data_IF_798506999012
#
_entry.id   IF_798506999012
#
_cell.length_a   1.000
_cell.length_b   1.000
_cell.length_c   1.000
_cell.angle_alpha   90.00
_cell.angle_beta   90.00
_cell.angle_gamma   90.00
#
_symmetry.space_group_name_H-M   'P 1'
#
loop_
_entity.id
_entity.type
_entity.pdbx_description
1 polymer ?
#
# COMPACT_ATOMS: atom_id res chain seq x y z
N UNK A 1 -52.72 -88.70 10.55
CA UNK A 1 -52.04 -88.11 11.12
C UNK A 1 -51.25 -87.86 9.70
N UNK A 2 -51.69 -86.29 8.96
CA UNK A 2 -50.76 -85.89 7.69
C UNK A 2 -49.12 -85.21 8.36
N UNK A 3 -48.26 -85.08 7.67
CA UNK A 3 -46.67 -84.27 8.16
C UNK A 3 -47.35 -82.86 7.25
N UNK A 4 -46.62 -81.89 8.21
CA UNK A 4 -46.93 -80.58 8.55
C UNK A 4 -45.78 -80.04 8.05
N UNK A 5 -45.35 -80.20 7.54
CA UNK A 5 -43.83 -79.85 6.34
C UNK A 5 -43.46 -80.99 5.70
N UNK A 6 -43.63 -80.63 4.66
CA UNK A 6 -43.56 -81.46 3.39
C UNK A 6 -42.47 -80.87 2.13
N UNK A 7 -41.41 -81.81 1.89
CA UNK A 7 -40.52 -81.45 0.72
C UNK A 7 -41.14 -82.55 -0.53
N UNK A 8 -41.61 -81.92 -1.20
CA UNK A 8 -42.02 -82.96 -2.27
C UNK A 8 -41.15 -82.27 -4.03
N UNK A 9 -41.13 -83.78 -4.91
CA UNK A 9 -40.49 -83.11 -6.12
C UNK A 9 -41.87 -83.34 -7.03
N UNK A 10 -42.12 -82.02 -8.28
CA UNK A 10 -42.98 -82.28 -8.92
C UNK A 10 -42.67 -82.00 -10.34
N UNK A 11 -43.60 -81.26 -11.35
CA UNK A 11 -43.08 -81.18 -12.78
C UNK A 11 -42.53 -79.77 -12.54
N UNK A 12 -42.23 -79.12 -11.67
CA UNK A 12 -41.82 -77.73 -11.45
C UNK A 12 -40.79 -77.88 -10.90
N UNK A 13 -40.31 -78.77 -10.09
CA UNK A 13 -38.75 -79.25 -9.29
C UNK A 13 -39.07 -79.36 -8.32
N UNK A 14 -38.39 -79.28 -6.93
CA UNK A 14 -38.44 -79.77 -5.50
C UNK A 14 -38.98 -78.53 -4.98
N UNK A 15 -40.48 -78.68 -3.89
CA UNK A 15 -40.85 -77.66 -3.26
C UNK A 15 -40.99 -77.82 -1.74
N UNK A 16 -41.03 -76.58 -1.07
CA UNK A 16 -41.22 -77.09 0.68
C UNK A 16 -42.70 -76.21 0.87
N UNK A 17 -43.82 -77.08 1.78
CA UNK A 17 -44.91 -77.02 2.33
C UNK A 17 -44.43 -76.46 3.86
N UNK A 18 -44.78 -75.35 4.54
CA UNK A 18 -44.83 -75.30 5.87
C UNK A 18 -46.45 -75.79 6.47
N UNK A 19 -47.31 -76.47 5.18
CA UNK A 19 -48.94 -76.41 6.03
C UNK A 19 -49.21 -77.85 5.48
N UNK A 20 -48.05 -78.74 5.13
CA UNK A 20 -48.32 -80.01 4.67
C UNK A 20 -48.94 -80.49 3.31
N UNK A 21 -49.20 -81.74 3.13
CA UNK A 21 -49.17 -82.66 1.72
C UNK A 21 -50.30 -81.68 0.90
N UNK A 22 -51.52 -81.38 1.26
CA UNK A 22 -52.39 -80.38 0.60
C UNK A 22 -52.12 -79.17 0.82
N UNK A 23 -51.12 -78.35 1.34
CA UNK A 23 -51.07 -76.76 1.02
C UNK A 23 -49.95 -76.36 -0.21
N UNK A 24 -50.19 -74.97 -0.53
CA UNK A 24 -49.87 -74.75 -1.05
C UNK A 24 -47.82 -74.78 -0.73
N UNK A 25 -47.10 -74.64 -2.35
CA UNK A 25 -45.67 -75.34 -2.29
C UNK A 25 -45.03 -73.97 -2.91
N UNK A 26 -43.23 -73.89 -2.04
CA UNK A 26 -43.15 -72.36 -3.04
C UNK A 26 -41.80 -73.56 -3.30
N UNK A 27 -41.50 -73.51 -4.64
CA UNK A 27 -40.07 -73.93 -5.24
C UNK A 27 -39.12 -73.68 -4.06
N UNK A 28 -38.56 -74.59 -4.13
CA UNK A 28 -36.96 -74.23 -3.68
C UNK A 28 -36.05 -74.40 -4.54
N UNK A 29 -35.81 -75.92 -5.71
CA UNK A 29 -35.06 -76.05 -6.39
C UNK A 29 -36.11 -75.84 -8.10
N UNK A 30 -35.79 -75.51 -8.95
CA UNK A 30 -36.73 -75.51 -10.30
C UNK A 30 -36.08 -76.24 -11.25
N UNK A 31 -37.03 -76.91 -12.26
CA UNK A 31 -36.65 -77.91 -12.89
C UNK A 31 -35.93 -78.19 -13.95
N UNK A 32 -34.86 -76.32 -14.19
CA UNK A 32 -33.53 -76.47 -14.56
C UNK A 32 -32.51 -76.22 -13.80
N UNK A 33 -32.55 -76.54 -12.77
CA UNK A 33 -31.37 -76.90 -11.76
C UNK A 33 -30.96 -75.28 -10.93
N UNK A 34 -31.98 -74.30 -11.01
CA UNK A 34 -31.23 -73.27 -10.32
C UNK A 34 -32.47 -73.43 -8.86
N UNK A 35 -31.32 -72.87 -8.01
CA UNK A 35 -31.73 -73.31 -6.06
C UNK A 35 -32.47 -71.83 -5.88
N UNK A 36 -33.43 -71.73 -4.86
CA UNK A 36 -34.00 -70.57 -5.06
C UNK A 36 -33.40 -70.15 -3.90
N UNK A 37 -32.78 -68.86 -3.74
CA UNK A 37 -31.95 -68.01 -2.60
C UNK A 37 -33.00 -67.97 -1.06
N UNK A 38 -33.80 -68.36 -0.59
CA UNK A 38 -34.92 -68.35 0.05
C UNK A 38 -35.03 -69.56 0.92
N UNK A 39 -34.54 -70.64 0.60
CA UNK A 39 -34.29 -72.15 1.19
C UNK A 39 -32.83 -72.38 1.17
N UNK A 40 -31.83 -70.97 0.79
CA UNK A 40 -30.16 -71.36 1.32
C UNK A 40 -30.11 -70.92 2.55
N UNK A 41 -29.64 -71.69 3.71
CA UNK A 41 -29.20 -71.00 5.01
C UNK A 41 -27.58 -72.22 5.00
N UNK A 42 -26.61 -71.22 4.96
CA UNK A 42 -24.92 -71.50 4.78
C UNK A 42 -24.36 -70.93 6.24
N UNK A 43 -23.40 -71.93 6.40
CA UNK A 43 -22.07 -71.36 6.83
C UNK A 43 -20.94 -70.81 6.31
N UNK A 44 -20.48 -71.44 5.53
CA UNK A 44 -19.77 -70.64 4.79
C UNK A 44 -19.79 -70.93 2.73
N UNK A 45 -19.99 -69.91 2.02
CA UNK A 45 -20.14 -70.24 0.70
C UNK A 45 -19.33 -69.78 0.07
N UNK A 46 -18.63 -70.49 -0.85
CA UNK A 46 -17.10 -70.20 -1.71
C UNK A 46 -18.19 -69.97 -2.98
N UNK A 47 -17.72 -68.58 -3.46
CA UNK A 47 -17.95 -68.75 -5.18
C UNK A 47 -17.10 -67.57 -5.58
N UNK A 48 -17.12 -67.39 -7.01
CA UNK A 48 -16.38 -66.70 -8.14
C UNK A 48 -17.01 -65.24 -8.36
N UNK A 49 -18.58 -65.22 -8.12
CA UNK A 49 -19.17 -64.32 -8.52
C UNK A 49 -20.87 -64.02 -7.86
N UNK A 50 -20.59 -63.14 -6.96
CA UNK A 50 -21.78 -62.75 -6.08
C UNK A 50 -22.63 -61.70 -6.92
N UNK A 51 -24.22 -62.00 -7.33
CA UNK A 51 -24.56 -61.06 -7.95
C UNK A 51 -26.37 -60.67 -7.06
N UNK A 52 -26.36 -59.82 -6.20
CA UNK A 52 -27.14 -59.87 -4.69
C UNK A 52 -27.61 -58.50 -5.00
N UNK A 53 -28.53 -57.80 -4.13
CA UNK A 53 -29.13 -56.60 -4.04
C UNK A 53 -28.37 -56.27 -2.51
N UNK A 54 -28.80 -56.07 -1.56
CA UNK A 54 -28.16 -54.93 0.08
C UNK A 54 -27.75 -56.35 0.37
N UNK A 55 -26.72 -56.43 1.29
CA UNK A 55 -25.46 -57.31 2.17
C UNK A 55 -25.71 -56.61 3.08
N UNK A 56 -25.97 -56.95 4.46
CA UNK A 56 -26.32 -56.26 5.83
C UNK A 56 -25.72 -57.16 6.61
N UNK A 57 -25.34 -56.10 7.59
CA UNK A 57 -24.40 -56.78 8.59
C UNK A 57 -22.96 -57.39 8.63
N UNK A 58 -22.25 -57.30 7.17
CA UNK A 58 -21.30 -58.22 6.77
C UNK A 58 -19.65 -56.80 7.12
N UNK A 59 -18.48 -57.62 6.89
CA UNK A 59 -17.27 -56.67 6.43
C UNK A 59 -17.05 -57.34 5.33
N UNK A 60 -16.64 -56.11 4.13
CA UNK A 60 -16.11 -56.76 2.47
C UNK A 60 -14.68 -56.89 3.08
N UNK A 61 -13.89 -57.87 2.46
CA UNK A 61 -12.22 -58.16 2.57
C UNK A 61 -11.99 -58.30 1.12
N UNK A 62 -11.36 -57.94 0.58
CA UNK A 62 -10.78 -57.81 -0.87
C UNK A 62 -9.80 -59.20 -1.10
N UNK A 63 -9.30 -59.22 -0.35
CA UNK A 63 -7.99 -60.12 0.25
C UNK A 63 -7.86 -60.69 1.26
N UNK A 64 -7.20 -61.91 1.62
CA UNK A 64 -7.12 -62.79 2.90
C UNK A 64 -5.29 -62.52 3.11
N UNK A 65 -4.47 -61.80 2.42
CA UNK A 65 -3.71 -61.14 2.54
C UNK A 65 -3.13 -59.99 3.42
N UNK A 66 -2.50 -59.53 3.57
CA UNK A 66 -2.12 -58.32 4.58
C UNK A 66 -2.35 -56.81 3.57
N UNK A 67 -2.54 -56.91 2.40
CA UNK A 67 -2.63 -55.82 1.57
C UNK A 67 -4.12 -56.20 1.00
N UNK A 68 -4.92 -55.12 1.43
CA UNK A 68 -6.46 -55.63 1.31
C UNK A 68 -7.50 -54.20 1.05
N UNK A 69 -8.14 -54.20 0.65
CA UNK A 69 -9.76 -52.90 0.79
C UNK A 69 -10.68 -54.05 2.02
N UNK A 70 -10.65 -52.92 2.90
CA UNK A 70 -11.31 -52.95 3.85
C UNK A 70 -12.91 -52.36 3.77
N UNK A 71 -14.55 -52.88 3.76
CA UNK A 71 -15.68 -52.06 4.12
C UNK A 71 -16.10 -52.62 5.41
N UNK A 72 -15.72 -52.13 6.24
CA UNK A 72 -16.47 -52.70 7.50
C UNK A 72 -17.16 -51.40 8.15
N UNK A 73 -19.09 -51.54 8.87
CA UNK A 73 -19.48 -50.93 9.58
C UNK A 73 -19.32 -49.46 8.40
N UNK A 74 -19.01 -48.39 8.94
CA UNK A 74 -19.46 -47.23 7.84
C UNK A 74 -18.25 -46.42 7.40
N UNK A 75 -16.96 -47.19 7.45
CA UNK A 75 -15.75 -46.99 7.05
C UNK A 75 -15.50 -47.99 5.80
N UNK A 76 -14.22 -47.01 4.91
CA UNK A 76 -13.37 -47.57 3.72
C UNK A 76 -12.38 -47.30 4.00
N UNK A 77 -11.29 -48.68 4.23
CA UNK A 77 -9.30 -48.59 4.49
C UNK A 77 -9.08 -49.30 3.32
N UNK A 78 -8.38 -48.40 2.94
CA UNK A 78 -6.97 -49.58 1.80
C UNK A 78 -6.04 -50.07 3.22
N UNK A 79 -5.38 -51.08 3.15
CA UNK A 79 -4.84 -51.75 3.87
C UNK A 79 -3.35 -52.12 3.46
N UNK A 80 -2.06 -51.64 3.53
CA UNK A 80 -1.06 -52.46 3.34
C UNK A 80 -0.16 -52.98 4.60
N UNK A 81 -0.26 -54.26 5.27
CA UNK A 81 0.93 -54.69 6.05
C UNK A 81 -0.10 -54.80 7.72
N UNK A 82 -1.53 -54.46 7.33
CA UNK A 82 -2.57 -54.03 8.12
C UNK A 82 -2.31 -53.43 8.73
N UNK A 83 -1.63 -51.99 8.08
CA UNK A 83 -1.84 -50.62 8.42
C UNK A 83 -2.37 -49.80 7.26
N UNK A 84 -3.75 -48.94 8.02
CA UNK A 84 -4.52 -48.15 7.25
C UNK A 84 -3.67 -47.04 6.22
N UNK A 85 -3.65 -47.33 5.12
CA UNK A 85 -2.90 -45.96 3.77
C UNK A 85 -4.05 -45.22 3.69
N UNK A 86 -5.25 -45.25 3.31
CA UNK A 86 -6.25 -44.64 3.13
C UNK A 86 -7.52 -44.75 4.34
N UNK A 87 -7.94 -43.67 4.88
CA UNK A 87 -9.29 -43.89 5.83
C UNK A 87 -10.39 -43.03 5.19
N UNK A 88 -11.45 -43.34 4.71
CA UNK A 88 -12.53 -42.85 4.57
C UNK A 88 -13.53 -43.22 5.71
N UNK A 89 -14.19 -41.96 6.53
CA UNK A 89 -15.35 -42.41 7.65
C UNK A 89 -15.70 -40.99 8.33
N UNK A 90 -15.46 -41.53 9.69
CA UNK A 90 -15.97 -40.23 10.20
C UNK A 90 -15.12 -40.64 11.72
N UNK A 91 -14.69 -39.96 12.74
CA UNK A 91 -14.56 -39.96 13.99
C UNK A 91 -15.11 -38.45 14.75
N UNK A 92 -14.92 -38.84 15.82
CA UNK A 92 -15.72 -37.45 16.79
C UNK A 92 -14.34 -37.12 17.83
N UNK A 93 -14.47 -35.49 17.18
CA UNK A 93 -13.23 -34.49 18.05
C UNK A 93 -13.37 -34.47 19.85
N UNK A 94 -12.65 -33.72 20.04
CA UNK A 94 -12.42 -33.74 21.37
C UNK A 94 -13.53 -33.06 21.82
N UNK A 95 -14.36 -31.88 21.19
CA UNK A 95 -15.70 -31.10 20.98
C UNK A 95 -16.99 -32.05 20.93
N UNK A 96 -16.00 -33.39 21.00
CA UNK A 96 -18.00 -34.33 20.36
C UNK A 96 -18.55 -33.47 19.38
N UNK A 97 -17.70 -33.39 18.32
CA UNK A 97 -18.31 -32.99 17.24
C UNK A 97 -18.33 -34.01 15.94
N UNK A 98 -18.79 -34.62 15.57
CA UNK A 98 -18.78 -35.28 14.44
C UNK A 98 -17.60 -34.71 12.96
N UNK A 99 -16.85 -35.70 12.80
CA UNK A 99 -15.97 -35.28 11.54
C UNK A 99 -15.86 -36.43 10.62
N UNK A 100 -16.36 -36.41 9.50
CA UNK A 100 -16.51 -37.15 8.17
C UNK A 100 -15.03 -36.59 7.97
N UNK A 101 -14.04 -37.45 7.11
CA UNK A 101 -12.73 -37.25 6.91
C UNK A 101 -12.50 -37.99 6.22
N UNK A 102 -11.68 -37.76 4.79
CA UNK A 102 -10.89 -38.92 4.05
C UNK A 102 -9.08 -38.40 4.44
N UNK A 103 -8.58 -39.26 5.42
CA UNK A 103 -6.95 -39.64 5.45
C UNK A 103 -6.26 -40.21 4.54
N UNK A 104 -5.23 -39.69 4.12
CA UNK A 104 -4.05 -40.05 2.99
C UNK A 104 -2.80 -40.47 3.42
N UNK A 105 -2.32 -41.59 3.80
CA UNK A 105 -1.01 -41.52 4.11
C UNK A 105 -0.24 -41.20 5.81
N UNK A 106 -0.77 -41.65 6.84
CA UNK A 106 -0.38 -41.21 7.97
C UNK A 106 0.18 -41.86 8.68
N UNK A 107 0.75 -43.51 8.19
CA UNK A 107 1.56 -44.40 9.49
C UNK A 107 2.94 -43.60 9.79
N UNK A 108 3.31 -42.98 9.94
CA UNK A 108 4.67 -42.79 9.78
C UNK A 108 4.33 -42.37 11.93
N UNK A 109 3.55 -43.08 12.74
CA UNK A 109 4.16 -42.77 14.05
C UNK A 109 2.74 -43.37 14.97
N UNK A 110 2.44 -42.94 16.18
CA UNK A 110 1.52 -43.68 16.99
C UNK A 110 0.19 -42.75 16.73
N UNK A 111 0.21 -41.96 16.14
CA UNK A 111 -0.94 -40.80 15.96
C UNK A 111 -1.60 -41.74 14.66
N UNK A 112 -1.12 -42.07 13.99
CA UNK A 112 -1.60 -42.65 12.66
C UNK A 112 -2.07 -41.10 11.46
N UNK A 113 -1.59 -40.52 12.09
CA UNK A 113 -1.94 -39.03 11.18
C UNK A 113 -0.44 -38.37 11.32
N UNK A 114 0.28 -38.56 11.26
CA UNK A 114 1.22 -37.44 11.08
C UNK A 114 2.11 -37.98 9.52
N UNK A 115 1.83 -36.54 8.71
CA UNK A 115 2.18 -36.72 7.51
C UNK A 115 0.97 -37.28 6.10
N UNK A 116 -0.03 -37.31 7.31
CA UNK A 116 -1.58 -37.54 6.68
C UNK A 116 -1.74 -36.35 5.81
N UNK A 117 -1.99 -36.77 4.72
CA UNK A 117 -3.61 -35.45 3.71
C UNK A 117 -4.61 -35.53 4.11
N UNK A 118 -5.14 -34.51 4.97
CA UNK A 118 -6.54 -34.68 5.34
C UNK A 118 -7.37 -33.89 4.54
N UNK A 119 -8.63 -34.70 4.13
CA UNK A 119 -9.78 -33.53 3.67
C UNK A 119 -10.63 -34.06 4.75
N UNK A 120 -10.99 -32.95 5.60
CA UNK A 120 -12.28 -33.24 7.10
C UNK A 120 -12.81 -32.18 6.72
N UNK A 121 -13.82 -32.41 7.74
CA UNK A 121 -15.05 -31.49 8.28
C UNK A 121 -14.36 -30.89 9.62
N UNK A 122 -13.95 -29.61 10.07
CA UNK A 122 -13.18 -28.86 10.99
C UNK A 122 -14.25 -28.75 12.43
N UNK A 123 -15.78 -28.46 11.90
CA UNK A 123 -17.13 -28.36 12.82
C UNK A 123 -18.24 -28.67 12.19
N UNK A 124 -18.96 -29.33 12.87
CA UNK A 124 -20.65 -29.73 12.54
C UNK A 124 -21.21 -28.65 13.45
N UNK A 125 -20.67 -27.96 14.07
CA UNK A 125 -21.79 -26.50 14.98
C UNK A 125 -21.53 -25.59 13.99
N UNK A 126 -23.00 -25.13 13.89
CA UNK A 126 -22.63 -23.69 13.10
C UNK A 126 -21.66 -22.87 14.09
N UNK A 127 -20.60 -21.88 13.15
CA UNK A 127 -20.59 -22.19 11.98
C UNK A 127 -19.74 -23.42 11.60
N UNK A 128 -20.59 -24.11 10.25
CA UNK A 128 -19.97 -25.46 10.25
C UNK A 128 -18.29 -25.01 9.57
N UNK A 129 -17.49 -25.97 9.15
CA UNK A 129 -16.32 -25.78 8.87
C UNK A 129 -15.16 -26.73 8.20
N UNK A 130 -14.86 -26.58 7.00
CA UNK A 130 -14.26 -27.78 6.56
C UNK A 130 -12.45 -27.15 6.09
N UNK A 131 -11.69 -28.43 6.16
CA UNK A 131 -10.84 -27.98 5.65
C UNK A 131 -9.79 -29.52 4.71
N UNK A 132 -8.74 -28.98 4.05
CA UNK A 132 -7.77 -29.53 3.26
C UNK A 132 -6.67 -29.18 3.71
N UNK A 133 -5.61 -30.05 4.17
CA UNK A 133 -4.30 -29.66 4.83
C UNK A 133 -3.24 -31.43 5.06
N UNK A 134 -2.23 -31.07 5.31
CA UNK A 134 -1.18 -31.82 5.64
C UNK A 134 -1.26 -31.80 7.31
N UNK A 135 -1.34 -33.02 8.05
CA UNK A 135 -1.49 -33.14 9.50
C UNK A 135 0.24 -33.63 9.87
N UNK A 136 0.76 -32.87 11.48
CA UNK A 136 1.46 -32.85 11.91
C UNK A 136 1.46 -33.62 13.24
N UNK A 137 0.84 -34.72 13.66
CA UNK A 137 0.09 -35.31 14.40
C UNK A 137 -1.21 -34.87 14.79
N UNK A 138 -1.34 -35.14 16.12
CA UNK A 138 -2.74 -34.40 16.92
C UNK A 138 -1.82 -33.09 17.67
N UNK A 139 -3.25 -32.18 17.95
CA UNK A 139 -3.04 -31.07 18.88
C UNK A 139 -2.67 -31.58 20.14
N UNK A 140 -1.77 -31.06 20.75
CA UNK A 140 -1.22 -31.72 22.01
C UNK A 140 -1.67 -31.20 22.85
N UNK A 141 -2.11 -32.52 24.11
CA UNK A 141 -3.34 -33.28 24.90
C UNK A 141 -4.37 -33.66 24.26
N UNK A 142 -4.75 -33.77 23.07
CA UNK A 142 -5.73 -34.51 22.44
C UNK A 142 -5.18 -35.47 21.58
N UNK A 143 -6.13 -36.57 21.06
CA UNK A 143 -6.26 -37.69 20.71
C UNK A 143 -6.84 -37.70 19.69
N UNK A 144 -7.87 -36.88 19.11
CA UNK A 144 -8.46 -37.04 17.85
C UNK A 144 -8.62 -35.26 17.05
N UNK A 145 -7.68 -34.56 17.58
CA UNK A 145 -8.09 -32.84 17.19
C UNK A 145 -6.49 -33.35 16.16
N UNK A 146 -6.61 -33.21 14.82
CA UNK A 146 -5.71 -33.20 14.00
C UNK A 146 -5.00 -31.64 13.92
N UNK A 147 -3.49 -31.70 13.91
CA UNK A 147 -2.53 -30.37 13.99
C UNK A 147 -2.24 -30.03 12.67
N UNK A 148 -2.50 -29.10 11.90
CA UNK A 148 -2.48 -29.12 10.61
C UNK A 148 -1.18 -27.71 10.48
N UNK A 149 0.34 -27.77 10.18
CA UNK A 149 1.00 -26.61 9.68
C UNK A 149 1.32 -26.00 8.55
N UNK A 150 0.20 -26.52 7.91
CA UNK A 150 -0.06 -25.79 6.24
C UNK A 150 -1.63 -26.60 6.02
N UNK A 151 -2.49 -25.50 5.81
CA UNK A 151 -4.14 -25.44 5.83
C UNK A 151 -5.08 -24.72 4.63
N UNK A 152 -5.99 -25.35 4.16
CA UNK A 152 -6.80 -24.45 3.31
C UNK A 152 -8.22 -24.82 4.05
N UNK A 153 -8.77 -23.80 4.94
CA UNK A 153 -10.45 -24.00 5.54
C UNK A 153 -10.88 -23.23 4.85
N UNK A 154 -12.15 -23.72 4.97
CA UNK A 154 -12.94 -22.78 4.38
C UNK A 154 -14.39 -22.84 5.67
N UNK A 155 -15.14 -21.63 5.82
CA UNK A 155 -16.01 -21.23 6.88
C UNK A 155 -17.50 -21.51 6.04
N UNK A 156 -18.51 -22.05 6.91
CA UNK A 156 -19.82 -21.28 6.26
C UNK A 156 -20.38 -20.48 6.44
N UNK A 157 -19.71 -19.24 7.02
CA UNK A 157 -19.68 -17.86 6.65
C UNK A 157 -19.10 -17.57 5.14
N UNK A 158 -18.53 -17.86 4.85
CA UNK A 158 -18.24 -17.61 3.06
C UNK A 158 -16.37 -17.13 3.11
N UNK A 159 -15.79 -17.40 4.11
CA UNK A 159 -14.54 -17.44 4.45
C UNK A 159 -13.56 -18.33 4.34
N UNK A 160 -12.39 -18.05 3.65
CA UNK A 160 -11.28 -19.23 3.46
C UNK A 160 -10.45 -18.58 3.54
N UNK A 161 -9.25 -19.82 4.87
CA UNK A 161 -7.91 -19.32 5.54
C UNK A 161 -7.41 -20.29 5.13
N UNK A 162 -6.10 -19.43 4.46
CA UNK A 162 -4.93 -20.24 3.41
C UNK A 162 -3.94 -19.42 4.74
N UNK A 163 -3.47 -21.05 5.59
CA UNK A 163 -1.96 -20.69 6.52
C UNK A 163 -0.98 -22.04 6.03
N UNK A 164 -0.10 -21.12 7.11
CA UNK A 164 1.13 -22.16 6.94
C UNK A 164 2.53 -21.36 7.59
N UNK A 165 2.77 -22.51 8.43
CA UNK A 165 4.26 -21.74 9.49
C UNK A 165 5.18 -21.51 9.09
N UNK A 166 5.99 -22.20 8.41
CA UNK A 166 7.47 -21.93 7.84
C UNK A 166 7.23 -20.81 6.61
N UNK A 167 6.94 -21.34 5.10
CA UNK A 167 7.08 -20.39 4.75
C UNK A 167 5.32 -20.81 3.60
N UNK A 168 4.60 -19.51 2.62
CA UNK A 168 3.81 -19.99 1.49
C UNK A 168 4.00 -19.31 0.68
N UNK A 169 3.96 -19.62 -0.18
CA UNK A 169 4.42 -19.05 -2.11
C UNK A 169 2.89 -19.29 -2.71
N UNK A 170 2.82 -17.61 -3.14
CA UNK A 170 2.11 -17.80 -4.38
C UNK A 170 2.44 -17.04 -5.57
N UNK A 171 2.76 -18.26 -6.72
CA UNK A 171 3.67 -17.83 -8.02
C UNK A 171 2.58 -17.76 -9.24
N UNK A 172 3.21 -17.12 -10.48
CA UNK A 172 2.65 -17.41 -11.57
C UNK A 172 3.67 -17.16 -12.72
N UNK A 173 4.14 -18.04 -13.35
CA UNK A 173 5.18 -18.06 -14.25
C UNK A 173 5.92 -17.59 -15.43
N UNK A 174 4.08 -16.81 -15.95
CA UNK A 174 4.55 -16.92 -17.41
C UNK A 174 4.12 -15.37 -17.79
N UNK A 175 2.31 -15.01 -16.98
CA UNK A 175 2.00 -14.11 -17.74
C UNK A 175 1.41 -12.86 -16.23
N UNK A 176 0.80 -12.65 -15.89
CA UNK A 176 0.67 -11.76 -14.75
C UNK A 176 -0.27 -12.55 -13.55
N UNK A 177 0.11 -11.99 -12.61
CA UNK A 177 -0.73 -12.33 -10.87
C UNK A 177 -1.87 -11.25 -10.51
N UNK A 178 -2.77 -11.72 -10.28
CA UNK A 178 -4.03 -10.38 -9.15
C UNK A 178 -4.14 -11.19 -8.54
N UNK A 179 -4.40 -9.56 -7.41
CA UNK A 179 -4.94 -9.54 -6.20
C UNK A 179 -6.19 -8.79 -5.96
N UNK A 180 -6.98 -8.66 -5.94
CA UNK A 180 -8.41 -7.71 -5.97
C UNK A 180 -9.09 -8.01 -4.82
N UNK A 181 -9.53 -6.86 -4.20
CA UNK A 181 -10.44 -6.98 -2.73
C UNK A 181 -11.46 -5.93 -3.49
N UNK A 182 -12.89 -6.08 -3.14
CA UNK A 182 -13.86 -5.11 -3.12
C UNK A 182 -14.20 -3.84 -2.28
N UNK A 183 -13.60 -3.54 -1.78
CA UNK A 183 -13.48 -2.86 -0.39
C UNK A 183 -11.92 -2.04 0.05
N UNK A 184 -11.21 -2.97 1.11
CA UNK A 184 -10.18 -3.00 1.08
C UNK A 184 -8.81 -4.07 1.02
N UNK A 185 -8.37 -3.38 1.20
CA UNK A 185 -7.03 -4.49 0.63
C UNK A 185 -6.18 -4.35 2.02
N UNK A 186 -5.56 -5.22 2.59
CA UNK A 186 -4.60 -5.46 3.55
C UNK A 186 -3.32 -6.11 3.81
N UNK A 187 -2.21 -5.44 3.60
CA UNK A 187 -0.76 -6.27 3.64
C UNK A 187 -0.02 -5.74 4.87
N UNK A 188 0.46 -6.65 5.62
CA UNK A 188 1.19 -6.51 6.62
C UNK A 188 2.32 -7.68 7.15
N UNK A 189 3.60 -7.09 7.70
CA UNK A 189 4.66 -7.75 8.07
C UNK A 189 5.05 -7.57 9.23
N UNK A 190 5.66 -8.26 10.06
CA UNK A 190 6.37 -8.00 11.56
C UNK A 190 7.54 -7.64 11.05
N UNK A 191 8.80 -7.26 10.28
CA UNK A 191 9.59 -6.66 9.96
C UNK A 191 9.52 -6.38 8.49
N UNK A 192 10.10 -6.81 7.41
CA UNK A 192 9.93 -5.71 6.23
C UNK A 192 9.19 -6.17 5.60
N UNK A 193 8.07 -5.31 4.99
CA UNK A 193 7.34 -5.25 3.26
C UNK A 193 8.22 -4.98 2.43
N UNK A 194 8.72 -5.85 1.33
CA UNK A 194 9.54 -5.97 -0.03
C UNK A 194 8.09 -6.14 -0.90
N UNK A 195 8.80 -5.12 -2.20
CA UNK A 195 7.34 -4.99 -3.27
C UNK A 195 8.62 -4.38 -4.16
N UNK A 196 9.00 -5.64 -5.24
CA UNK A 196 9.80 -5.07 -6.26
C UNK A 196 9.24 -5.17 -7.70
N UNK A 197 9.95 -4.35 -8.68
CA UNK A 197 9.55 -4.57 -10.18
C UNK A 197 11.17 -4.43 -10.75
N UNK A 198 12.04 -5.90 -10.96
CA UNK A 198 13.31 -6.34 -11.28
C UNK A 198 13.92 -5.42 -12.88
N UNK A 199 12.56 -5.38 -13.79
CA UNK A 199 12.71 -5.07 -15.02
C UNK A 199 11.86 -4.22 -15.43
N UNK A 200 10.80 -4.06 -14.62
CA UNK A 200 9.46 -3.43 -15.55
C UNK A 200 9.45 -1.81 -14.30
N UNK A 201 8.44 -0.79 -14.34
CA UNK A 201 8.70 0.29 -13.17
C UNK A 201 7.65 -0.34 -12.34
N UNK A 202 7.52 -0.12 -10.99
CA UNK A 202 6.25 -0.11 -9.95
C UNK A 202 5.54 1.23 -10.09
N UNK A 203 4.57 1.00 -10.40
CA UNK A 203 2.94 1.89 -10.48
C UNK A 203 2.13 1.87 -9.03
N UNK A 204 2.13 3.16 -8.67
CA UNK A 204 1.23 3.51 -7.36
C UNK A 204 0.21 4.33 -7.63
N UNK A 205 -1.10 3.92 -8.02
CA UNK A 205 -2.47 4.80 -8.02
C UNK A 205 -3.20 5.17 -6.54
N UNK A 206 -2.97 6.32 -6.39
CA UNK A 206 -4.29 6.64 -5.28
C UNK A 206 -5.49 7.53 -5.98
N UNK A 207 -6.52 7.29 -5.26
CA UNK A 207 -7.88 7.97 -6.22
C UNK A 207 -8.00 9.44 -5.42
N UNK A 208 -7.16 9.60 -4.46
CA UNK A 208 -7.10 11.16 -3.43
C UNK A 208 -5.51 11.17 -3.10
N UNK A 209 -5.37 10.64 -1.97
CA UNK A 209 -3.43 11.01 -1.48
C UNK A 209 -2.98 9.60 -1.09
N UNK A 210 -1.71 9.58 -1.33
CA UNK A 210 -0.45 8.45 -1.06
C UNK A 210 -0.35 8.88 0.22
N UNK A 211 -0.42 8.57 1.52
CA UNK A 211 0.09 8.44 2.88
C UNK A 211 1.23 7.67 3.32
N UNK A 212 2.10 8.21 3.94
CA UNK A 212 3.07 7.38 4.52
C UNK A 212 2.90 7.96 6.56
N UNK A 213 2.82 6.88 6.84
CA UNK A 213 2.46 6.77 8.33
C UNK A 213 3.68 6.17 9.19
N UNK A 214 4.26 6.76 10.07
CA UNK A 214 5.42 5.91 11.21
C UNK A 214 4.69 6.21 12.70
N UNK A 215 4.78 5.18 13.48
CA UNK A 215 4.01 4.60 14.83
C UNK A 215 2.15 5.56 15.07
N UNK A 216 1.07 5.16 14.43
CA UNK A 216 0.60 6.19 13.54
C UNK A 216 -0.23 7.27 13.35
N UNK A 217 1.36 8.48 12.94
CA UNK A 217 1.03 9.45 12.73
C UNK A 217 1.66 9.31 11.09
N UNK A 218 0.72 10.68 10.61
CA UNK A 218 1.02 10.63 9.33
C UNK A 218 2.20 11.73 9.34
N UNK A 219 3.68 11.38 8.55
CA UNK A 219 4.79 11.79 8.63
C UNK A 219 4.87 12.35 6.88
N UNK A 220 4.05 12.02 5.79
CA UNK A 220 4.75 12.27 4.63
C UNK A 220 3.07 12.19 3.71
N UNK A 221 2.66 13.14 2.54
CA UNK A 221 2.14 12.36 1.71
C UNK A 221 2.08 13.53 0.34
N UNK A 222 1.80 12.64 -0.82
CA UNK A 222 1.76 13.15 -1.78
C UNK A 222 0.01 13.50 -2.15
N UNK A 223 -0.23 14.97 -2.70
CA UNK A 223 -1.42 15.18 -3.34
C UNK A 223 -1.38 16.23 -4.18
N UNK A 224 -2.95 16.38 -4.56
CA UNK A 224 -3.00 17.06 -6.11
C UNK A 224 -4.05 18.03 -5.74
N UNK A 225 -3.86 19.21 -5.40
CA UNK A 225 -5.21 20.29 -5.16
C UNK A 225 -6.11 19.89 -6.30
N UNK A 226 -6.76 20.53 -5.36
CA UNK A 226 -8.13 21.51 -6.78
C UNK A 226 -7.75 22.21 -7.90
N UNK A 227 -6.75 22.69 -7.69
CA UNK A 227 -6.90 23.30 -8.88
C UNK A 227 -5.53 22.85 -9.92
N UNK A 228 -5.09 21.60 -9.74
CA UNK A 228 -4.21 21.06 -10.60
C UNK A 228 -3.04 20.65 -9.85
N UNK A 229 -2.57 21.72 -8.73
CA UNK A 229 -0.79 21.16 -8.36
C UNK A 229 -0.67 20.56 -7.74
N UNK A 230 0.44 20.01 -7.78
CA UNK A 230 1.19 18.82 -7.14
C UNK A 230 2.04 18.93 -5.88
N UNK A 231 1.63 18.39 -4.81
CA UNK A 231 1.97 18.59 -3.37
C UNK A 231 2.88 17.42 -2.91
N UNK A 232 4.16 17.61 -2.40
CA UNK A 232 4.90 17.04 -1.35
C UNK A 232 4.51 17.39 0.25
N UNK A 233 3.49 17.10 0.69
CA UNK A 233 3.25 17.47 2.07
C UNK A 233 3.59 16.70 3.34
N UNK A 234 4.89 17.61 3.72
CA UNK A 234 5.12 17.09 5.30
C UNK A 234 4.61 17.22 6.44
N UNK A 235 4.96 17.42 7.55
CA UNK A 235 3.98 17.62 9.00
C UNK A 235 3.85 19.42 8.71
N UNK A 236 4.65 20.26 8.80
CA UNK A 236 5.13 21.33 9.18
C UNK A 236 5.39 22.72 7.88
N UNK A 237 5.25 21.72 6.96
CA UNK A 237 5.90 23.15 5.27
C UNK A 237 5.22 21.36 3.97
N UNK A 238 5.34 21.77 2.62
CA UNK A 238 5.37 21.15 1.47
C UNK A 238 6.00 22.14 0.54
N UNK A 239 6.15 20.78 -0.15
CA UNK A 239 6.49 21.41 -1.54
C UNK A 239 5.76 21.79 -2.62
N UNK A 240 5.96 22.51 -3.25
CA UNK A 240 4.52 22.44 -4.46
C UNK A 240 5.52 22.76 -5.61
N UNK A 241 4.83 22.26 -6.52
CA UNK A 241 4.66 22.70 -7.89
C UNK A 241 3.42 23.18 -8.59
N UNK A 242 3.11 24.20 -9.05
CA UNK A 242 1.55 24.53 -9.51
C UNK A 242 2.14 25.35 -11.02
N UNK A 243 0.89 25.70 -12.16
CA UNK A 243 0.84 26.20 -13.31
C UNK A 243 0.85 27.45 -13.08
N UNK A 244 0.39 28.05 -12.09
CA UNK A 244 -0.32 29.28 -11.65
C UNK A 244 1.05 30.35 -11.11
N UNK A 245 2.62 29.10 -10.65
CA UNK A 245 3.58 30.18 -10.54
C UNK A 245 4.35 29.63 -11.74
N UNK A 246 4.50 29.53 -12.86
CA UNK A 246 4.90 29.22 -13.59
C UNK A 246 6.04 28.46 -13.63
N UNK A 247 4.87 26.70 -13.07
CA UNK A 247 6.26 25.80 -12.74
C UNK A 247 7.45 26.10 -11.77
N UNK A 248 7.65 27.22 -11.16
CA UNK A 248 8.06 27.15 -10.13
C UNK A 248 8.31 26.25 -8.72
N UNK A 249 9.36 25.90 -8.30
CA UNK A 249 9.28 25.34 -6.62
C UNK A 249 8.83 25.66 -5.63
N UNK A 250 7.53 25.95 -5.26
CA UNK A 250 7.42 26.40 -4.12
C UNK A 250 7.53 25.57 -2.89
N UNK A 251 8.11 26.38 -1.58
CA UNK A 251 8.23 26.35 -0.35
C UNK A 251 7.05 26.83 0.40
N UNK A 252 6.17 25.73 0.94
CA UNK A 252 4.77 26.96 2.11
C UNK A 252 4.79 26.20 2.77
N UNK A 253 3.99 26.87 3.88
CA UNK A 253 3.42 26.29 5.25
C UNK A 253 2.78 24.68 5.18
N UNK A 254 2.68 23.72 5.99
CA UNK A 254 1.93 22.63 5.53
C UNK A 254 0.48 22.30 5.54
N UNK A 255 -0.62 23.76 5.25
CA UNK A 255 -1.74 23.80 5.11
C UNK A 255 -1.80 24.52 3.76
N UNK A 256 -0.74 25.16 3.41
CA UNK A 256 -0.22 25.87 1.42
C UNK A 256 -0.79 27.29 2.10
N UNK A 257 -1.05 28.05 3.20
CA UNK A 257 -1.87 28.92 3.14
C UNK A 257 -0.32 30.68 2.97
N UNK A 258 1.02 30.21 3.40
CA UNK A 258 1.43 30.92 3.16
C UNK A 258 2.87 30.37 2.83
N UNK A 259 3.66 31.08 1.70
CA UNK A 259 5.01 31.30 1.56
C UNK A 259 6.04 30.28 2.73
N UNK A 260 7.03 29.36 2.98
CA UNK A 260 7.74 28.89 4.13
C UNK A 260 9.48 29.71 3.60
N UNK A 261 10.12 29.81 4.74
CA UNK A 261 11.34 29.97 4.60
C UNK A 261 12.31 28.51 3.92
N UNK A 262 13.38 28.93 4.00
CA UNK A 262 14.77 27.86 3.67
C UNK A 262 15.30 28.28 4.45
N UNK A 263 15.93 27.34 5.43
CA UNK A 263 17.27 26.98 5.80
C UNK A 263 18.22 26.40 5.14
N UNK A 264 18.83 27.12 4.42
CA UNK A 264 19.97 26.29 3.95
C UNK A 264 21.75 27.32 3.99
N UNK A 265 22.84 26.31 4.29
CA UNK A 265 23.69 26.74 4.24
C UNK A 265 24.49 27.32 2.50
N UNK A 266 23.80 27.40 1.75
CA UNK A 266 24.09 28.50 0.45
C UNK A 266 23.06 28.37 -0.85
N UNK A 267 22.67 28.88 -1.21
CA UNK A 267 22.12 29.49 -2.55
C UNK A 267 22.71 29.34 -3.98
N UNK A 268 22.62 28.29 -4.81
CA UNK A 268 23.84 28.34 -5.99
C UNK A 268 22.86 28.53 -6.90
N UNK A 269 23.03 29.91 -7.32
CA UNK A 269 22.81 30.40 -8.87
C UNK A 269 23.70 30.42 -9.78
N UNK A 270 23.35 29.74 -11.30
CA UNK A 270 23.82 29.56 -12.54
C UNK A 270 24.04 30.80 -13.24
N UNK A 271 25.16 32.06 -12.41
CA UNK A 271 25.40 33.09 -13.06
C UNK A 271 26.57 33.13 -14.17
N UNK A 272 26.77 32.10 -15.07
CA UNK A 272 27.96 31.93 -15.79
C UNK A 272 27.63 32.55 -17.23
N UNK A 273 28.92 32.52 -17.51
CA UNK A 273 28.98 33.61 -18.89
C UNK A 273 28.44 33.38 -20.23
N UNK A 274 28.55 31.96 -20.31
CA UNK A 274 28.45 31.02 -21.28
C UNK A 274 26.64 31.62 -21.57
N UNK A 275 25.53 31.43 -20.64
CA UNK A 275 24.35 31.45 -20.02
C UNK A 275 24.00 33.16 -20.63
N UNK A 276 24.80 34.05 -20.43
CA UNK A 276 24.57 35.62 -20.75
C UNK A 276 25.14 36.38 -22.18
N UNK A 277 24.22 36.69 -22.99
CA UNK A 277 24.85 37.49 -24.47
C UNK A 277 24.44 39.16 -23.77
N UNK A 278 25.30 39.92 -24.45
CA UNK A 278 25.08 41.41 -24.70
C UNK A 278 25.56 41.28 -23.27
N UNK A 279 26.57 41.45 -22.69
CA UNK A 279 26.98 41.74 -21.99
C UNK A 279 27.97 43.01 -21.90
N UNK A 280 27.44 44.13 -20.89
CA UNK A 280 27.70 45.37 -21.40
C UNK A 280 28.05 46.09 -20.07
N UNK A 281 28.68 47.76 -20.05
CA UNK A 281 28.90 47.95 -18.81
C UNK A 281 27.35 48.53 -18.31
N UNK A 282 27.33 49.04 -17.34
CA UNK A 282 26.47 50.08 -16.84
C UNK A 282 26.21 51.32 -17.38
N UNK A 283 24.92 51.36 -18.31
CA UNK A 283 25.01 53.04 -19.13
C UNK A 283 24.40 54.02 -18.48
N UNK A 284 23.10 53.49 -17.22
CA UNK A 284 23.17 54.32 -16.66
C UNK A 284 23.33 54.72 -15.17
N UNK A 285 22.79 55.97 -14.73
CA UNK A 285 23.06 56.42 -13.43
C UNK A 285 22.65 55.35 -12.53
N UNK A 286 23.42 54.59 -11.77
CA UNK A 286 23.11 53.51 -10.58
C UNK A 286 22.65 53.94 -9.63
N UNK A 287 23.62 55.36 -9.11
CA UNK A 287 23.53 56.02 -7.72
C UNK A 287 22.33 56.69 -7.92
N UNK A 288 21.50 57.27 -8.83
CA UNK A 288 20.33 57.96 -8.94
C UNK A 288 19.10 56.79 -8.75
N UNK A 289 19.20 55.61 -9.14
CA UNK A 289 18.53 54.43 -9.44
C UNK A 289 18.26 53.99 -7.87
N UNK A 290 19.42 53.78 -7.21
CA UNK A 290 19.89 53.31 -5.57
C UNK A 290 19.22 54.13 -4.85
N UNK A 291 19.38 55.68 -5.27
CA UNK A 291 18.68 57.04 -4.29
C UNK A 291 16.97 56.88 -4.48
N UNK A 292 17.02 56.52 -5.48
CA UNK A 292 15.35 56.92 -6.00
C UNK A 292 14.33 55.51 -4.76
N UNK A 293 15.44 54.27 -4.81
CA UNK A 293 14.76 53.02 -4.46
C UNK A 293 13.80 53.63 -2.61
N UNK A 294 12.30 53.60 -3.31
CA UNK A 294 11.77 53.18 -1.68
C UNK A 294 12.19 52.11 -0.48
N UNK A 295 12.86 52.12 0.52
CA UNK A 295 13.19 51.70 1.58
C UNK A 295 12.37 51.90 2.46
N UNK A 296 11.54 51.21 2.97
CA UNK A 296 10.86 50.68 4.12
C UNK A 296 10.74 49.76 5.50
N UNK A 297 10.97 50.42 6.58
CA UNK A 297 10.92 49.56 7.74
C UNK A 297 9.15 48.78 7.79
N UNK A 298 8.96 47.67 8.06
CA UNK A 298 7.53 47.00 8.30
C UNK A 298 7.98 45.96 9.30
N UNK A 299 6.29 45.64 9.57
CA UNK A 299 6.05 44.32 10.09
C UNK A 299 5.62 43.49 9.42
N UNK A 300 5.70 42.07 9.45
CA UNK A 300 4.97 41.15 8.51
C UNK A 300 3.53 41.21 9.39
N UNK A 301 2.23 40.53 8.41
CA UNK A 301 0.79 40.24 8.86
C UNK A 301 0.95 39.42 9.70
N UNK A 302 1.75 38.21 9.85
CA UNK A 302 1.52 37.25 10.76
C UNK A 302 2.20 37.35 11.94
N UNK A 303 3.12 38.32 11.60
CA UNK A 303 4.08 38.79 13.45
C UNK A 303 2.81 40.03 13.87
N UNK A 304 2.29 40.72 13.29
CA UNK A 304 1.19 41.54 13.80
C UNK A 304 -0.38 40.80 14.44
N UNK A 305 -0.72 39.26 13.89
CA UNK A 305 -1.58 38.29 14.27
C UNK A 305 -1.20 38.35 15.23
N UNK A 306 0.05 37.57 15.19
CA UNK A 306 0.51 37.04 16.67
C UNK A 306 0.74 38.49 18.37
N UNK A 307 1.46 39.67 17.46
CA UNK A 307 1.02 40.50 18.53
C UNK A 307 -0.83 40.94 19.60
N UNK A 308 -1.10 40.85 18.66
CA UNK A 308 -2.59 40.71 18.53
C UNK A 308 -2.91 39.72 19.67
N UNK A 309 -2.50 38.58 19.65
CA UNK A 309 -2.76 37.24 20.11
C UNK A 309 -2.03 36.95 22.31
N UNK A 310 -0.70 37.70 21.41
CA UNK A 310 -0.50 38.23 23.04
C UNK A 310 -0.98 39.57 23.60
N UNK A 311 -1.27 40.34 22.99
CA UNK A 311 -2.30 40.79 23.78
C UNK A 311 -3.89 40.83 24.09
N UNK A 312 -4.21 39.49 23.81
CA UNK A 312 -4.93 38.56 24.36
C UNK A 312 -4.87 37.77 25.49
N UNK A 313 -3.66 37.62 25.01
CA UNK A 313 -2.96 36.26 26.97
C UNK A 313 -2.49 37.29 27.58
N UNK A 314 -2.61 38.55 27.42
CA UNK A 314 -1.62 39.69 28.46
C UNK A 314 -2.71 39.47 29.67
N UNK A 315 -2.35 39.09 31.28
CA UNK A 315 -2.67 39.69 32.61
C UNK A 315 -2.64 40.92 32.87
N UNK A 316 -3.97 41.79 33.72
CA UNK A 316 -4.01 42.65 34.12
C UNK A 316 -2.94 43.20 35.30
N UNK A 317 -1.90 44.15 34.72
CA UNK A 317 -1.06 44.58 35.51
C UNK A 317 -0.02 44.84 34.30
N UNK A 318 0.56 44.03 33.74
CA UNK A 318 1.45 43.92 32.48
C UNK A 318 1.51 45.21 31.74
N UNK A 319 2.89 45.42 31.45
CA UNK A 319 3.02 46.80 30.06
C UNK A 319 2.52 46.60 28.87
N UNK A 320 1.39 47.39 28.06
CA UNK A 320 1.10 47.35 27.02
C UNK A 320 2.45 46.72 25.92
N UNK A 321 1.72 45.67 25.18
CA UNK A 321 2.74 45.26 24.05
C UNK A 321 2.34 46.31 22.85
N UNK A 322 3.44 46.25 22.11
CA UNK A 322 3.46 47.26 21.19
C UNK A 322 4.39 46.64 19.95
N UNK A 323 4.74 47.14 18.90
CA UNK A 323 4.90 46.75 17.71
C UNK A 323 6.51 46.90 17.85
N UNK A 324 7.03 46.96 18.64
CA UNK A 324 8.68 46.88 18.89
C UNK A 324 8.84 45.62 19.67
N UNK A 325 7.72 44.61 20.53
CA UNK A 325 7.61 43.40 20.73
C UNK A 325 7.79 42.58 19.42
N UNK A 326 7.79 43.07 18.17
CA UNK A 326 7.05 41.42 16.77
C UNK A 326 8.66 42.10 16.28
N UNK A 327 9.53 41.22 15.13
CA UNK A 327 10.15 41.33 14.27
C UNK A 327 9.66 42.79 13.75
N UNK A 328 10.79 43.35 13.58
CA UNK A 328 10.54 44.82 12.79
C UNK A 328 11.72 44.33 11.18
N UNK A 329 10.89 44.30 9.89
CA UNK A 329 12.02 43.50 8.67
C UNK A 329 11.84 44.96 8.13
N UNK A 330 13.06 44.81 6.86
CA UNK A 330 13.37 45.98 6.12
C UNK A 330 13.34 45.32 4.78
N UNK A 331 13.12 46.27 3.81
CA UNK A 331 12.83 45.55 2.35
C UNK A 331 12.00 47.10 1.66
N UNK A 332 12.16 46.93 0.26
CA UNK A 332 11.14 47.48 -1.02
C UNK A 332 9.56 46.98 -0.54
N UNK A 333 8.73 47.79 -0.49
CA UNK A 333 7.44 47.48 -0.71
C UNK A 333 7.16 47.77 -1.99
N UNK A 334 6.24 46.79 -2.55
CA UNK A 334 5.69 46.80 -3.86
C UNK A 334 4.42 47.00 -3.70
N UNK A 335 3.66 48.20 -4.53
CA UNK A 335 2.23 47.76 -4.79
C UNK A 335 1.82 46.88 -5.58
N UNK A 336 0.52 46.59 -4.42
CA UNK A 336 -0.29 45.36 -4.95
C UNK A 336 -0.65 45.08 -6.47
N UNK A 337 -0.34 46.09 -7.37
CA UNK A 337 -0.90 46.33 -8.80
C UNK A 337 0.30 46.05 -9.67
N UNK A 338 1.68 46.30 -9.23
CA UNK A 338 2.58 45.94 -10.17
C UNK A 338 2.97 44.95 -10.67
N UNK A 339 3.67 44.70 -11.80
CA UNK A 339 4.25 44.11 -12.42
C UNK A 339 5.54 43.49 -12.18
N UNK A 340 6.03 44.43 -11.55
CA UNK A 340 7.33 43.47 -11.12
C UNK A 340 7.80 42.90 -9.56
N UNK A 341 8.38 41.94 -10.22
CA UNK A 341 8.30 40.51 -9.42
C UNK A 341 9.69 41.16 -8.57
N UNK A 342 9.22 41.02 -7.13
CA UNK A 342 10.17 41.93 -6.59
C UNK A 342 11.53 41.67 -6.45
N UNK A 343 12.54 42.51 -6.66
CA UNK A 343 14.34 42.39 -7.04
C UNK A 343 14.50 42.21 -5.39
N UNK A 344 14.16 40.84 -4.80
CA UNK A 344 14.33 40.42 -3.41
C UNK A 344 16.05 39.30 -3.12
N UNK A 345 16.63 40.71 -2.39
CA UNK A 345 17.70 40.24 -1.73
C UNK A 345 17.59 40.11 -0.07
N UNK A 346 16.76 40.89 0.58
CA UNK A 346 16.55 40.78 2.02
C UNK A 346 17.31 41.79 2.86
N UNK A 347 16.43 42.40 3.76
CA UNK A 347 17.08 42.96 5.58
C UNK A 347 18.43 43.44 5.24
N UNK A 348 19.50 43.08 4.78
CA UNK A 348 20.72 43.59 5.45
C UNK A 348 21.32 44.31 3.95
N UNK A 349 20.67 44.27 2.83
CA UNK A 349 21.29 44.49 1.68
C UNK A 349 19.85 45.60 1.41
N UNK A 350 18.74 46.09 2.24
CA UNK A 350 18.36 46.90 2.32
C UNK A 350 18.51 47.86 3.27
N UNK A 351 19.29 47.27 4.49
CA UNK A 351 19.73 48.26 5.10
C UNK A 351 21.34 48.80 4.70
N UNK A 352 21.88 48.30 3.95
CA UNK A 352 23.12 48.64 3.38
C UNK A 352 22.92 49.80 2.19
N UNK A 353 21.79 49.72 1.17
CA UNK A 353 21.15 50.56 0.25
C UNK A 353 20.62 51.62 0.90
N UNK A 354 19.93 51.36 2.86
CA UNK A 354 19.62 52.59 2.75
C UNK A 354 20.76 53.48 4.06
N UNK A 355 21.28 52.80 4.22
CA UNK A 355 22.93 53.09 5.00
C UNK A 355 23.23 54.08 3.83
N UNK A 356 23.75 53.79 2.53
CA UNK A 356 24.29 54.35 1.58
C UNK A 356 23.21 55.50 1.18
N UNK A 357 22.11 55.62 0.94
CA UNK A 357 21.24 56.85 0.73
C UNK A 357 21.28 57.48 1.61
N UNK A 358 21.35 57.52 2.50
CA UNK A 358 21.76 58.62 4.07
C UNK A 358 23.23 58.97 4.12
N UNK A 359 24.26 58.34 3.62
CA UNK A 359 25.63 58.69 3.41
C UNK A 359 25.92 59.49 2.10
N UNK A 360 25.35 59.43 1.38
CA UNK A 360 25.21 60.29 -0.17
C UNK A 360 24.80 61.66 0.24
N UNK A 361 23.27 61.54 0.79
CA UNK A 361 22.80 63.20 1.24
C UNK A 361 23.50 63.54 2.35
N UNK A 362 23.85 63.31 3.83
CA UNK A 362 24.99 63.74 4.23
C UNK A 362 26.11 64.33 3.70
N UNK A 363 26.32 63.76 2.65
CA UNK A 363 27.99 64.24 2.33
C UNK A 363 27.69 65.43 1.41
N UNK A 364 26.62 65.51 0.42
CA UNK A 364 25.83 66.34 -0.24
C UNK A 364 26.12 67.49 0.57
N UNK A 365 25.33 67.71 1.63
CA UNK A 365 24.79 68.46 2.39
C UNK A 365 25.97 69.26 2.83
N UNK A 366 26.98 68.49 3.97
CA UNK A 366 27.78 68.67 4.20
C UNK A 366 29.20 69.38 3.08
N UNK A 367 29.39 69.08 1.78
CA UNK A 367 30.04 69.46 0.38
C UNK A 367 29.14 70.74 0.16
N UNK A 368 27.85 70.91 0.44
CA UNK A 368 27.15 72.27 0.22
C UNK A 368 27.90 73.07 1.10
N UNK A 369 28.03 73.17 2.68
CA UNK A 369 27.99 73.80 3.61
C UNK A 369 29.67 74.07 2.95
N UNK A 370 30.50 73.57 2.76
CA UNK A 370 32.03 73.60 2.89
C UNK A 370 32.18 74.53 1.22
N UNK A 371 31.58 74.62 0.83
CA UNK A 371 31.33 75.28 -0.31
C UNK A 371 30.50 76.50 -0.57
N UNK A 372 30.97 77.65 0.30
CA UNK A 372 29.72 78.97 0.34
C UNK A 372 30.48 79.79 -0.95
N UNK A 373 30.23 79.48 -1.84
CA UNK A 373 30.78 80.74 -2.70
C UNK A 373 30.51 80.21 -4.15
N UNK A 374 29.32 80.46 -4.58
CA UNK A 374 29.34 80.61 -6.02
C UNK A 374 30.12 81.13 -7.10
N UNK A 375 30.99 80.44 -7.80
CA UNK A 375 31.82 81.13 -9.10
C UNK A 375 31.18 82.63 -9.22
N UNK A 376 31.77 83.56 -8.94
CA UNK A 376 31.24 84.83 -9.58
C UNK A 376 32.15 84.85 -11.01
N UNK A 377 31.44 84.45 -12.06
CA UNK A 377 31.93 84.59 -13.14
C UNK A 377 32.07 85.68 -13.59
N UNK A 378 33.37 86.31 -14.07
CA UNK A 378 33.39 87.79 -13.77
C UNK A 378 32.92 88.17 -15.44
N UNK A 379 31.62 88.67 -15.17
CA UNK A 379 30.96 89.55 -16.59
C UNK A 379 31.69 91.18 -16.83
N UNK A 380 32.67 91.13 -17.18
CA UNK A 380 33.04 92.61 -17.54
C UNK A 380 33.69 92.04 -18.99
N UNK A 381 34.19 91.13 -19.64
CA UNK A 381 34.47 91.21 -20.86
C UNK A 381 34.30 89.64 -21.95
N UNK A 382 32.79 90.34 -22.57
CA UNK A 382 32.27 89.81 -23.51
C UNK A 382 31.98 90.77 -24.89
N UNK A 383 31.83 91.79 -24.63
CA UNK A 383 31.49 92.62 -25.76
C UNK A 383 33.41 93.13 -26.46
N UNK A 384 33.85 92.21 -27.37
CA UNK A 384 35.66 92.93 -27.98
C UNK A 384 35.06 92.49 -28.97
N UNK A 385 34.39 92.88 -30.50
CA UNK A 385 34.52 92.69 -31.74
C UNK A 385 36.15 91.97 -32.21
N UNK A 386 36.06 90.72 -32.69
CA UNK A 386 37.46 90.49 -32.78
C UNK A 386 37.91 90.67 -34.50
N UNK A 387 38.85 92.10 -35.09
CA UNK A 387 39.38 92.91 -36.01
C UNK A 387 39.56 91.22 -36.81
N UNK A 388 39.21 91.39 -37.83
CA UNK A 388 39.97 90.53 -39.43
C UNK A 388 40.94 91.03 -39.38
N UNK A 389 41.94 89.93 -39.63
CA UNK A 389 43.25 90.54 -40.36
C UNK A 389 42.92 89.37 -41.75
N UNK A 390 44.12 89.29 -42.98
CA UNK A 390 43.75 89.04 -43.81
C UNK A 390 44.96 87.99 -44.50
N UNK A 391 44.65 87.45 -45.42
CA UNK A 391 45.55 85.67 -45.46
C UNK A 391 47.08 86.30 -46.01
N UNK A 392 47.79 84.75 -45.58
CA UNK A 392 49.50 84.93 -46.30
C UNK A 392 49.29 83.49 -47.30
N UNK A 393 49.40 83.69 -48.25
CA UNK A 393 49.64 82.81 -49.80
C UNK A 393 51.00 81.85 -49.81
N UNK A 394 50.83 80.89 -50.58
CA UNK A 394 51.17 80.00 -51.68
C UNK A 394 51.72 79.00 -50.86
N UNK A 395 51.09 77.63 -51.31
CA UNK A 395 51.33 76.75 -52.69
C UNK A 395 52.78 76.32 -53.07
N UNK A 396 52.99 75.18 -53.14
CA UNK A 396 52.70 74.18 -54.21
C UNK A 396 54.24 72.99 -53.96
N UNK A 397 53.37 71.38 -53.87
CA UNK A 397 53.33 70.26 -54.68
C UNK A 397 53.58 68.86 -54.35
N UNK A 398 52.49 67.95 -54.41
CA UNK A 398 52.57 66.83 -55.59
C UNK A 398 53.55 66.40 -56.01
N UNK A 399 53.85 65.26 -56.04
CA UNK A 399 53.00 64.37 -56.35
C UNK A 399 54.40 62.57 -56.02
N UNK A 400 54.14 60.97 -56.06
CA UNK A 400 53.38 60.66 -57.39
C UNK A 400 52.38 59.42 -56.43
#
# INVERSE_FOLDING_TARGET
>A
MTASKVWQWNINGLGYSPWGVTGPYETAITYDGRIVADFITVGTLTGNLIKGGEISGTTLRSDDTKNYVSISKQFMRIMENDIARMFLGYYKNSRNELQPTLLIGGDNDITASQGALALYQYSNIYPKAAGIGITRGYIGGSNTDLYFPAIIKFGQNGDINVKAEEYLQMESQLSYFDIKAGTNFAAKAKNDFIAEATNGNMHFTAGQKFYYHKNGKRILSFDTSSGGDTDLIMQYCMLRNSDYENGYLQVKSGTGSFYGGIIAGDFKVSSKRKYKTNIRDIKFDVLDEVMNWDIKQYNLKMDVAKLYEMRMDRKEGEPTLTTNDIPTHYGIVIPNESEETGKGLYGMISQQVRAFQEYVTKTDARIRELEPIQTKGNVKHRNRTKRNRRPIRYVKRETL
#
